data_IF_755799999377
#
_entry.id   IF_755799999377
#
_cell.length_a   1.000
_cell.length_b   1.000
_cell.length_c   1.000
_cell.angle_alpha   90.00
_cell.angle_beta   90.00
_cell.angle_gamma   90.00
#
_symmetry.space_group_name_H-M   'P 1'
#
loop_
_entity.id
_entity.type
_entity.pdbx_description
1 polymer ?
#
# COMPACT_ATOMS: atom_id res chain seq x y z
N UNK A 1 19.03 25.49 -8.81
CA UNK A 1 18.67 24.33 -8.59
C UNK A 1 19.12 23.52 -7.52
N UNK A 2 18.38 23.48 -6.38
CA UNK A 2 19.11 22.42 -5.14
C UNK A 2 19.48 20.79 -5.86
N UNK A 3 20.57 20.30 -5.54
CA UNK A 3 20.40 19.11 -5.98
C UNK A 3 20.02 17.98 -4.93
N UNK A 4 19.88 18.59 -3.48
CA UNK A 4 19.55 17.69 -2.65
C UNK A 4 18.05 18.20 -2.10
N UNK A 5 16.99 18.33 -2.95
CA UNK A 5 15.83 17.70 -2.50
C UNK A 5 15.24 16.75 -2.21
N UNK A 6 15.25 16.18 -0.84
CA UNK A 6 14.78 14.74 0.01
C UNK A 6 13.31 15.43 -0.53
N UNK A 7 13.08 14.96 -1.31
CA UNK A 7 11.31 14.85 -1.99
C UNK A 7 10.89 14.17 -0.87
N UNK A 8 10.40 13.98 0.34
CA UNK A 8 9.64 13.44 1.35
C UNK A 8 8.37 13.59 0.51
N UNK A 9 8.16 12.73 -0.59
CA UNK A 9 6.39 12.72 -0.39
C UNK A 9 5.63 11.80 0.17
N UNK A 10 4.26 12.63 0.49
CA UNK A 10 3.12 11.47 1.26
C UNK A 10 3.48 10.38 0.69
N UNK A 11 2.76 9.00 1.39
CA UNK A 11 3.16 7.52 0.86
C UNK A 11 1.29 7.33 1.79
N UNK A 12 0.51 6.68 0.98
CA UNK A 12 -0.29 6.27 1.37
C UNK A 12 -0.51 4.64 0.48
N UNK A 13 -1.56 3.95 1.47
CA UNK A 13 -1.75 2.69 1.29
C UNK A 13 -3.20 2.05 1.56
N UNK A 14 -3.49 0.53 1.24
CA UNK A 14 -4.63 0.22 1.18
C UNK A 14 -4.91 -0.79 2.51
N UNK A 15 -6.07 -1.43 2.70
CA UNK A 15 -6.44 -2.94 3.59
C UNK A 15 -7.57 -3.34 2.75
N UNK A 16 -7.52 -4.35 1.92
CA UNK A 16 -8.54 -4.60 1.29
C UNK A 16 -8.62 -5.82 2.29
N UNK A 17 -10.42 -5.60 2.95
CA UNK A 17 -10.88 -7.10 3.80
C UNK A 17 -11.84 -7.29 2.69
N UNK A 18 -11.25 -8.68 2.16
CA UNK A 18 -12.19 -9.39 1.53
C UNK A 18 -12.74 -10.67 2.64
N UNK A 19 -14.43 -10.41 2.58
CA UNK A 19 -15.44 -10.64 2.96
C UNK A 19 -16.67 -11.10 2.28
N UNK A 20 -17.56 -12.05 2.61
CA UNK A 20 -19.52 -12.06 2.07
C UNK A 20 -19.79 -11.58 3.18
N UNK A 21 -19.71 -11.32 4.71
CA UNK A 21 -21.01 -11.24 5.66
C UNK A 21 -19.80 -10.47 6.38
N UNK A 22 -20.24 -8.74 6.49
CA UNK A 22 -19.82 -7.59 7.33
C UNK A 22 -19.98 -7.83 8.79
N UNK A 23 -20.58 -8.46 9.00
CA UNK A 23 -21.41 -9.07 10.26
C UNK A 23 -20.49 -9.45 10.99
N UNK A 24 -19.52 -10.59 10.66
CA UNK A 24 -18.69 -11.71 11.06
C UNK A 24 -17.28 -11.13 10.80
N UNK A 25 -16.82 -10.26 11.88
CA UNK A 25 -15.49 -10.02 11.82
C UNK A 25 -14.22 -11.28 11.94
N UNK A 26 -14.87 -12.26 11.87
CA UNK A 26 -13.76 -13.31 12.83
C UNK A 26 -13.79 -14.36 11.34
N UNK A 27 -14.31 -14.04 10.31
CA UNK A 27 -14.62 -14.94 8.82
C UNK A 27 -13.76 -13.85 7.87
N UNK A 28 -13.09 -12.39 8.03
CA UNK A 28 -12.59 -11.45 7.31
C UNK A 28 -11.34 -11.89 7.14
N UNK A 29 -10.48 -11.98 5.91
CA UNK A 29 -9.67 -11.97 5.38
C UNK A 29 -9.10 -10.91 4.87
N UNK A 30 -7.72 -11.13 4.73
CA UNK A 30 -7.00 -9.42 3.90
C UNK A 30 -6.08 -10.02 3.11
N UNK A 31 -6.14 -9.04 1.93
CA UNK A 31 -5.29 -9.10 0.93
C UNK A 31 -3.86 -8.09 1.61
N UNK A 32 -2.70 -9.21 1.70
CA UNK A 32 -1.40 -8.93 1.67
C UNK A 32 -0.62 -9.25 0.68
N UNK A 33 0.71 -8.68 0.36
CA UNK A 33 1.75 -8.90 -0.78
C UNK A 33 2.85 -9.74 0.26
N UNK A 34 3.38 -10.50 0.01
CA UNK A 34 4.51 -11.14 0.11
C UNK A 34 5.38 -11.06 -0.57
N UNK A 35 6.26 -9.93 0.08
CA UNK A 35 7.51 -9.52 -0.98
C UNK A 35 9.29 -9.78 -0.10
N UNK A 36 10.04 -9.58 -0.80
CA UNK A 36 11.45 -9.41 -0.19
C UNK A 36 11.72 -8.03 -0.09
N UNK A 37 12.01 -7.81 1.24
CA UNK A 37 12.94 -6.24 1.92
C UNK A 37 14.78 -6.03 1.06
N UNK A 38 15.16 -5.88 0.00
CA UNK A 38 16.69 -5.56 0.00
C UNK A 38 17.47 -5.10 1.25
N UNK A 39 17.17 -4.43 1.81
CA UNK A 39 17.81 -3.35 2.97
C UNK A 39 18.23 -4.48 3.85
N UNK A 40 16.90 -5.49 4.41
CA UNK A 40 17.10 -6.11 5.37
C UNK A 40 16.93 -7.53 5.05
N UNK A 41 17.11 -8.04 4.05
CA UNK A 41 17.46 -9.15 3.30
C UNK A 41 16.53 -10.53 3.89
N UNK A 42 14.95 -9.64 3.97
CA UNK A 42 13.75 -11.09 4.83
C UNK A 42 13.12 -10.23 3.91
N UNK A 43 11.80 -11.81 3.70
CA UNK A 43 10.35 -11.70 3.01
C UNK A 43 9.80 -11.40 4.37
N UNK A 44 9.19 -10.92 4.09
CA UNK A 44 7.54 -10.76 4.92
C UNK A 44 6.40 -10.28 3.90
N UNK A 45 5.56 -10.49 4.73
CA UNK A 45 3.74 -9.92 4.51
C UNK A 45 3.83 -8.37 4.43
N UNK A 46 3.07 -7.66 3.69
CA UNK A 46 3.15 -6.38 3.75
C UNK A 46 1.70 -5.75 3.04
N UNK A 47 1.22 -4.60 3.80
CA UNK A 47 0.06 -4.11 2.75
C UNK A 47 0.70 -3.33 1.40
N UNK A 48 -0.09 -3.43 0.79
CA UNK A 48 -0.08 -2.50 0.00
C UNK A 48 0.43 -0.81 0.05
N UNK A 49 1.22 0.19 -0.49
CA UNK A 49 1.40 1.19 -0.25
C UNK A 49 2.47 1.26 -1.39
N UNK A 50 2.18 2.45 -1.60
CA UNK A 50 3.28 3.40 -2.44
C UNK A 50 3.19 4.85 -2.45
N UNK A 51 3.73 5.54 -3.37
CA UNK A 51 4.18 7.34 -2.93
C UNK A 51 2.88 7.75 -3.74
N UNK A 52 1.93 8.68 -3.40
CA UNK A 52 1.44 9.47 -3.91
C UNK A 52 2.02 11.08 -4.57
N UNK A 53 1.54 11.30 -6.00
CA UNK A 53 1.97 11.94 -7.07
C UNK A 53 1.12 13.47 -6.10
N UNK A 54 1.97 14.40 -6.71
CA UNK A 54 1.96 16.12 -6.28
C UNK A 54 0.51 16.49 -5.83
N UNK A 55 -0.37 15.88 -6.87
CA UNK A 55 -1.76 16.33 -6.84
C UNK A 55 -2.54 14.84 -6.82
N UNK A 56 -2.46 14.46 -6.06
CA UNK A 56 -3.20 12.95 -5.54
C UNK A 56 -3.58 12.95 -4.40
N UNK A 57 -4.90 12.61 -3.88
CA UNK A 57 -5.31 12.81 -2.60
C UNK A 57 -5.01 11.41 -1.89
N UNK A 58 -4.57 11.24 -0.25
CA UNK A 58 -4.28 9.80 -0.32
C UNK A 58 -5.04 8.74 -0.45
N UNK A 59 -6.57 9.02 -0.75
CA UNK A 59 -7.70 8.18 -0.97
C UNK A 59 -7.71 7.70 -2.86
N UNK A 60 -6.87 8.39 -3.48
CA UNK A 60 -6.95 8.31 -5.12
C UNK A 60 -5.42 7.49 -5.26
N UNK A 61 -4.05 7.52 -4.20
CA UNK A 61 -3.16 7.08 -4.27
C UNK A 61 -3.12 5.36 -3.85
N UNK A 62 -4.19 5.59 -2.88
CA UNK A 62 -4.84 4.00 -2.35
C UNK A 62 -5.49 3.03 -3.31
N UNK A 63 -6.03 3.84 -3.95
CA UNK A 63 -6.90 3.16 -4.93
C UNK A 63 -5.76 2.99 -6.38
N UNK A 64 -5.28 3.71 -6.97
CA UNK A 64 -3.74 3.56 -7.50
C UNK A 64 -2.90 2.38 -7.36
N UNK A 65 -2.43 2.63 -6.30
CA UNK A 65 -1.86 1.02 -6.15
C UNK A 65 -2.23 0.12 -5.72
N UNK A 66 -3.84 -0.29 -5.37
CA UNK A 66 -4.26 -1.26 -4.78
C UNK A 66 -4.14 -1.80 -6.67
N UNK A 67 -4.85 -1.44 -7.43
CA UNK A 67 -4.30 -1.61 -9.35
C UNK A 67 -3.20 -2.17 -9.39
N UNK A 68 -2.12 -1.07 -9.26
CA UNK A 68 -0.68 -1.46 -9.28
C UNK A 68 -0.05 -2.37 -8.80
N UNK A 69 -0.33 -2.76 -7.83
CA UNK A 69 0.65 -3.76 -6.86
C UNK A 69 -0.68 -5.02 -6.71
N UNK A 70 -1.72 -5.11 -7.24
CA UNK A 70 -2.69 -6.43 -6.98
C UNK A 70 -3.31 -6.78 -8.07
N UNK A 71 -3.29 -5.72 -9.33
CA UNK A 71 -3.97 -6.15 -10.29
C UNK A 71 -5.33 -5.88 -10.44
#
# INVERSE_FOLDING_TARGET
MNPFGHHVAPAAGFLAVCDADASDTDSQEVLMLYRHRLITDTWGCEIPVGKADVDETPADTAVCEAVEETG
#
